data_IF_019548292950
#
_entry.id   IF_019548292950
#
_cell.length_a   1.000
_cell.length_b   1.000
_cell.length_c   1.000
_cell.angle_alpha   90.00
_cell.angle_beta   90.00
_cell.angle_gamma   90.00
#
_symmetry.space_group_name_H-M   'P 1'
#
loop_
_entity.id
_entity.type
_entity.pdbx_description
1 polymer ?
#
# COMPACT_ATOMS: atom_id res chain seq x y z
N UNK A 1 -41.19 17.43 0.39
CA UNK A 1 -42.31 16.53 0.41
C UNK A 1 -41.59 15.19 0.63
N UNK A 2 -42.33 14.13 1.39
CA UNK A 2 -41.78 12.50 1.61
C UNK A 2 -42.70 11.69 0.75
N UNK A 3 -41.47 10.92 0.30
CA UNK A 3 -42.18 10.12 -1.01
C UNK A 3 -41.79 8.51 -0.59
N UNK A 4 -42.60 7.78 -0.75
CA UNK A 4 -42.55 6.47 0.21
C UNK A 4 -43.03 5.63 -1.02
N UNK A 5 -41.98 4.45 -1.81
CA UNK A 5 -42.27 3.36 -2.50
C UNK A 5 -42.09 2.58 -1.88
N UNK A 6 -43.23 1.68 -1.91
CA UNK A 6 -42.95 -0.24 -1.45
C UNK A 6 -43.74 -0.98 -2.43
N UNK A 7 -43.01 -2.02 -2.39
CA UNK A 7 -43.36 -3.12 -3.30
C UNK A 7 -43.20 -2.89 -4.78
N UNK A 8 -42.70 -2.08 -5.27
CA UNK A 8 -42.44 -2.15 -6.53
C UNK A 8 -41.43 -2.99 -7.51
N UNK A 9 -41.72 -3.44 -8.51
CA UNK A 9 -41.29 -4.28 -10.03
C UNK A 9 -41.15 -3.70 -10.73
N UNK A 10 -39.57 -3.08 -10.99
CA UNK A 10 -39.68 -2.31 -12.33
C UNK A 10 -38.62 -3.53 -12.97
N UNK A 11 -39.22 -3.53 -14.17
CA UNK A 11 -39.29 -5.01 -15.04
C UNK A 11 -39.40 -4.85 -16.10
N UNK A 12 -38.38 -4.97 -17.31
CA UNK A 12 -39.06 -5.35 -18.59
C UNK A 12 -38.60 -7.02 -19.25
N UNK A 13 -39.43 -7.44 -20.15
CA UNK A 13 -38.97 -8.77 -20.89
C UNK A 13 -38.02 -8.97 -22.00
N UNK A 14 -37.50 -7.60 -22.16
CA UNK A 14 -36.28 -7.37 -22.67
C UNK A 14 -35.52 -5.63 -21.83
N UNK A 15 -34.37 -5.68 -22.31
CA UNK A 15 -33.70 -4.26 -21.28
C UNK A 15 -34.47 -3.24 -21.51
N UNK A 16 -35.17 -2.69 -20.30
CA UNK A 16 -36.03 -1.22 -20.39
C UNK A 16 -35.17 -0.71 -20.41
N UNK A 17 -35.54 0.07 -21.64
CA UNK A 17 -34.49 1.27 -22.07
C UNK A 17 -35.38 2.99 -21.35
N UNK A 18 -34.22 3.25 -20.24
CA UNK A 18 -34.57 4.35 -19.72
C UNK A 18 -34.08 5.59 -19.90
N UNK A 19 -34.91 6.75 -20.59
CA UNK A 19 -33.33 8.00 -21.46
C UNK A 19 -33.49 8.90 -20.36
N UNK A 20 -34.85 9.41 -19.63
CA UNK A 20 -34.58 10.09 -17.86
C UNK A 20 -34.31 9.73 -16.89
N UNK A 21 -34.25 9.48 -16.39
CA UNK A 21 -34.24 8.62 -14.67
C UNK A 21 -35.08 8.87 -13.95
N UNK A 22 -35.50 7.80 -13.24
CA UNK A 22 -36.81 7.00 -13.21
C UNK A 22 -37.09 8.12 -12.24
N UNK A 23 -36.86 8.57 -10.83
CA UNK A 23 -36.49 9.98 -9.71
C UNK A 23 -35.67 10.70 -9.84
N UNK A 24 -36.25 12.11 -9.78
CA UNK A 24 -35.09 13.06 -10.01
C UNK A 24 -35.95 14.18 -9.46
N UNK A 25 -35.47 14.67 -7.92
CA UNK A 25 -36.04 15.71 -6.92
C UNK A 25 -35.99 16.20 -6.35
N UNK A 26 -36.24 17.30 -5.39
CA UNK A 26 -35.62 17.45 -4.15
C UNK A 26 -36.60 17.11 -3.01
N UNK A 27 -36.98 16.10 -2.91
CA UNK A 27 -37.85 15.54 -2.37
C UNK A 27 -37.12 14.37 -1.05
N UNK A 28 -37.22 14.05 0.22
CA UNK A 28 -36.85 12.77 0.91
C UNK A 28 -37.36 11.79 0.58
N UNK A 29 -36.70 10.17 0.53
CA UNK A 29 -37.10 8.96 -0.24
C UNK A 29 -36.86 7.74 1.09
N UNK A 30 -37.86 7.18 0.77
CA UNK A 30 -37.92 5.93 1.26
C UNK A 30 -38.43 4.95 0.58
N UNK A 31 -37.54 3.95 -0.13
CA UNK A 31 -37.94 2.65 -0.99
C UNK A 31 -37.53 1.41 -0.05
N UNK A 32 -38.89 0.87 -0.05
CA UNK A 32 -38.95 -0.45 0.92
C UNK A 32 -39.40 -1.93 -0.06
N UNK A 33 -38.44 -2.87 -0.31
CA UNK A 33 -38.80 -3.88 -1.24
C UNK A 33 -38.87 -3.63 -2.58
N UNK A 34 -38.24 -2.91 -3.13
CA UNK A 34 -38.10 -2.57 -4.51
C UNK A 34 -37.18 -3.48 -5.65
N UNK A 35 -37.32 -3.47 -6.56
CA UNK A 35 -36.80 -4.25 -7.45
C UNK A 35 -36.41 -3.97 -8.73
N UNK A 36 -35.24 -3.82 -8.68
CA UNK A 36 -34.77 -2.97 -10.58
C UNK A 36 -34.17 -4.61 -11.40
N UNK A 37 -35.05 -4.50 -12.05
CA UNK A 37 -34.32 -5.97 -13.24
C UNK A 37 -34.66 -5.41 -14.47
N UNK A 38 -33.55 -5.39 -15.43
CA UNK A 38 -32.54 -5.46 -17.01
C UNK A 38 -33.17 -4.48 -17.09
N UNK A 39 -32.26 -3.39 -16.73
CA UNK A 39 -32.84 -1.94 -16.96
C UNK A 39 -31.14 -1.22 -17.51
N UNK A 40 -31.56 -0.84 -19.02
CA UNK A 40 -30.38 -0.30 -19.19
C UNK A 40 -30.74 1.23 -19.59
N UNK A 41 -29.73 1.95 -18.98
CA UNK A 41 -29.84 3.40 -19.48
C UNK A 41 -28.96 4.30 -19.94
N UNK A 42 -29.11 5.31 -20.48
CA UNK A 42 -27.98 6.11 -20.98
C UNK A 42 -27.93 7.31 -20.42
N UNK A 43 -28.97 7.66 -19.39
CA UNK A 43 -29.30 8.64 -18.64
C UNK A 43 -28.33 9.17 -17.53
N UNK A 44 -28.04 10.43 -16.78
CA UNK A 44 -27.40 10.62 -15.57
C UNK A 44 -27.33 9.63 -14.52
N UNK A 45 -28.40 9.15 -13.95
CA UNK A 45 -28.46 8.34 -13.64
C UNK A 45 -30.19 7.90 -13.34
N UNK A 46 -30.33 6.71 -12.93
CA UNK A 46 -31.57 5.50 -12.78
C UNK A 46 -32.35 6.36 -11.41
N UNK A 47 -31.24 6.64 -10.54
CA UNK A 47 -31.88 7.15 -9.07
C UNK A 47 -31.25 8.00 -8.92
N UNK A 48 -31.48 9.50 -8.87
CA UNK A 48 -31.13 10.88 -8.82
C UNK A 48 -32.05 11.71 -7.70
N UNK A 49 -31.17 11.65 -6.67
CA UNK A 49 -31.64 12.43 -4.99
C UNK A 49 -30.81 13.63 -4.99
N UNK A 50 -31.30 14.67 -4.65
CA UNK A 50 -30.95 16.03 -4.20
C UNK A 50 -31.31 16.79 -2.82
N UNK A 51 -30.23 16.83 -2.53
CA UNK A 51 -30.73 18.36 -0.78
C UNK A 51 -31.38 17.65 0.06
N UNK A 52 -31.79 16.14 0.35
CA UNK A 52 -32.80 15.12 1.07
C UNK A 52 -31.85 14.09 1.10
N UNK A 53 -32.12 13.43 2.42
CA UNK A 53 -32.54 12.04 3.17
C UNK A 53 -32.86 11.27 2.17
N UNK A 54 -32.37 9.90 1.81
CA UNK A 54 -32.63 9.02 1.21
C UNK A 54 -32.21 7.40 1.61
N UNK A 55 -33.66 6.99 2.01
CA UNK A 55 -33.08 5.08 2.73
C UNK A 55 -33.80 4.15 1.86
N UNK A 56 -33.26 3.22 1.13
CA UNK A 56 -33.61 2.24 0.63
C UNK A 56 -33.15 0.57 1.15
N UNK A 57 -33.94 0.38 1.68
CA UNK A 57 -34.35 -1.05 2.52
C UNK A 57 -34.47 -2.29 1.50
N UNK A 58 -33.96 -3.21 1.88
CA UNK A 58 -34.60 -4.53 1.28
C UNK A 58 -35.02 -4.39 -0.29
N UNK A 59 -33.61 -3.69 -1.03
CA UNK A 59 -33.94 -3.38 -2.35
C UNK A 59 -33.16 -4.76 -3.34
N UNK A 60 -33.70 -4.85 -4.14
CA UNK A 60 -33.01 -6.00 -4.99
C UNK A 60 -32.84 -5.18 -6.70
N UNK A 61 -31.23 -5.13 -7.03
CA UNK A 61 -30.67 -4.54 -8.14
C UNK A 61 -30.27 -5.75 -8.85
N UNK A 62 -30.56 -5.87 -10.27
CA UNK A 62 -29.78 -6.98 -11.05
C UNK A 62 -29.88 -6.95 -12.44
N UNK A 63 -28.84 -6.69 -13.22
CA UNK A 63 -28.60 -6.50 -14.76
C UNK A 63 -29.21 -5.42 -14.56
N UNK A 64 -28.73 -4.52 -14.46
CA UNK A 64 -28.61 -3.19 -14.58
C UNK A 64 -27.18 -2.31 -15.64
N UNK A 65 -27.56 -1.45 -16.55
CA UNK A 65 -26.82 -1.04 -17.37
C UNK A 65 -26.53 0.36 -17.59
N UNK A 66 -25.69 1.45 -16.67
CA UNK A 66 -25.65 2.82 -17.25
C UNK A 66 -24.71 3.00 -18.43
N UNK A 67 -24.96 3.16 -18.88
CA UNK A 67 -24.38 3.08 -20.62
C UNK A 67 -23.77 5.07 -20.96
N UNK A 68 -24.27 5.83 -19.94
CA UNK A 68 -24.53 6.67 -21.09
C UNK A 68 -22.23 7.57 -20.93
N UNK A 69 -22.40 8.66 -20.80
CA UNK A 69 -20.91 9.50 -20.80
C UNK A 69 -20.26 8.71 -19.68
N UNK A 70 -19.13 8.33 -19.75
CA UNK A 70 -17.99 8.30 -19.01
C UNK A 70 -17.79 9.39 -17.84
N UNK A 71 -17.74 8.85 -16.39
CA UNK A 71 -17.77 9.41 -14.88
C UNK A 71 -19.24 10.35 -15.13
N UNK A 72 -20.02 10.37 -15.41
CA UNK A 72 -21.32 10.91 -15.50
C UNK A 72 -22.60 9.90 -15.26
N UNK A 73 -22.56 8.79 -15.49
CA UNK A 73 -23.92 7.85 -15.72
C UNK A 73 -23.84 7.14 -14.30
N UNK A 74 -24.49 6.37 -13.69
CA UNK A 74 -24.74 6.02 -12.32
C UNK A 74 -26.50 5.42 -11.86
N UNK A 75 -26.06 4.22 -11.39
CA UNK A 75 -27.55 3.47 -10.58
C UNK A 75 -27.95 4.46 -9.90
N UNK A 76 -27.35 5.21 -8.96
CA UNK A 76 -27.33 5.72 -7.44
C UNK A 76 -26.66 6.97 -7.81
N UNK A 77 -27.38 8.32 -7.91
CA UNK A 77 -26.44 9.73 -7.65
C UNK A 77 -27.12 10.52 -6.83
N UNK A 78 -26.36 10.66 -5.71
CA UNK A 78 -26.95 11.16 -4.31
C UNK A 78 -25.85 12.95 -4.17
N UNK A 79 -26.64 13.99 -4.02
CA UNK A 79 -26.09 14.97 -4.14
C UNK A 79 -26.53 15.83 -2.82
N UNK A 80 -26.03 15.52 -1.57
CA UNK A 80 -26.41 16.18 -0.46
C UNK A 80 -26.17 17.47 -0.77
N UNK A 81 -26.16 18.39 -1.70
CA UNK A 81 -25.47 20.45 -1.49
C UNK A 81 -24.75 20.19 -0.31
N UNK A 82 -25.67 21.55 0.12
CA UNK A 82 -24.79 22.36 1.19
C UNK A 82 -25.08 21.64 2.98
N UNK A 83 -26.19 20.98 2.65
CA UNK A 83 -26.99 20.07 4.11
C UNK A 83 -26.11 18.95 4.16
N UNK A 84 -26.03 18.63 5.43
CA UNK A 84 -25.85 17.00 5.96
C UNK A 84 -26.91 16.23 6.09
N UNK A 85 -27.06 15.35 4.74
CA UNK A 85 -28.04 14.66 4.22
C UNK A 85 -27.52 13.33 4.16
N UNK A 86 -28.39 12.08 4.17
CA UNK A 86 -27.91 11.00 4.42
C UNK A 86 -28.67 10.10 3.56
N UNK A 87 -27.67 8.95 3.09
CA UNK A 87 -28.23 8.38 2.15
C UNK A 87 -27.72 6.55 2.31
N UNK A 88 -28.87 5.94 2.97
CA UNK A 88 -28.63 4.46 3.82
C UNK A 88 -29.26 3.35 2.64
N UNK A 89 -28.68 2.67 2.77
CA UNK A 89 -28.34 1.43 1.70
C UNK A 89 -28.63 -0.32 2.54
N UNK A 90 -29.76 -0.79 3.26
CA UNK A 90 -29.73 -1.45 4.01
C UNK A 90 -30.13 -2.79 3.27
N UNK A 91 -30.11 -4.41 4.15
CA UNK A 91 -30.78 -5.61 3.52
C UNK A 91 -30.39 -5.82 2.18
N UNK A 92 -29.83 -5.19 1.65
CA UNK A 92 -30.08 -5.03 -0.31
C UNK A 92 -29.49 -5.61 -0.51
N UNK A 93 -29.48 -6.53 -2.08
CA UNK A 93 -28.52 -7.19 -2.91
C UNK A 93 -28.70 -6.60 -4.59
N UNK A 94 -27.14 -6.11 -4.84
CA UNK A 94 -27.14 -5.86 -6.27
C UNK A 94 -26.24 -6.38 -6.66
N UNK A 95 -26.46 -6.95 -7.58
CA UNK A 95 -25.30 -8.05 -8.73
C UNK A 95 -25.75 -7.85 -10.00
N UNK A 96 -24.30 -8.73 -11.01
CA UNK A 96 -24.47 -8.45 -12.31
C UNK A 96 -25.12 -7.51 -12.95
N UNK A 97 -24.29 -6.20 -12.66
CA UNK A 97 -24.43 -4.69 -13.06
C UNK A 97 -23.02 -4.53 -13.80
N UNK A 98 -23.75 -3.02 -14.95
CA UNK A 98 -22.41 -2.39 -15.39
C UNK A 98 -22.75 -0.98 -15.17
N UNK A 99 -21.26 0.07 -14.89
CA UNK A 99 -21.74 1.51 -15.43
C UNK A 99 -20.33 1.85 -16.14
N UNK A 100 -20.66 3.09 -16.97
CA UNK A 100 -19.43 3.62 -17.38
C UNK A 100 -18.96 4.62 -16.74
N UNK A 101 -19.27 5.08 -15.47
CA UNK A 101 -19.10 5.94 -14.52
C UNK A 101 -19.23 5.07 -13.58
N UNK A 102 -19.31 6.07 -11.93
CA UNK A 102 -19.12 5.08 -10.76
C UNK A 102 -20.94 4.02 -10.54
N UNK A 103 -21.23 3.32 -10.18
CA UNK A 103 -22.59 2.46 -10.08
C UNK A 103 -23.22 3.18 -9.01
N UNK A 104 -22.79 3.60 -7.76
CA UNK A 104 -23.11 4.68 -6.60
C UNK A 104 -22.36 5.95 -6.93
N UNK A 105 -22.70 7.00 -7.02
CA UNK A 105 -21.72 8.45 -6.92
C UNK A 105 -22.43 8.90 -5.29
N UNK A 106 -21.45 9.70 -4.69
CA UNK A 106 -22.00 10.84 -3.78
C UNK A 106 -20.94 12.06 -4.06
N UNK A 107 -22.09 13.20 -4.01
CA UNK A 107 -20.96 14.30 -4.12
C UNK A 107 -22.27 15.16 -3.10
N UNK A 108 -21.48 16.39 -2.58
CA UNK A 108 -22.07 17.20 -1.58
C UNK A 108 -20.78 18.10 -0.84
N UNK A 109 -21.15 19.11 0.10
CA UNK A 109 -20.32 19.35 1.17
C UNK A 109 -20.80 18.68 2.79
N UNK A 110 -21.29 18.00 3.08
CA UNK A 110 -21.45 16.93 4.27
C UNK A 110 -22.49 16.00 3.46
N UNK A 111 -21.85 14.65 3.67
CA UNK A 111 -22.68 13.34 3.95
C UNK A 111 -22.42 12.67 4.86
N UNK A 112 -23.66 11.97 5.22
CA UNK A 112 -23.73 10.45 6.00
C UNK A 112 -23.99 9.34 4.82
N UNK A 113 -23.22 8.24 4.73
CA UNK A 113 -23.18 6.83 4.16
C UNK A 113 -23.50 6.31 5.33
N UNK A 114 -24.79 5.14 4.76
CA UNK A 114 -25.11 4.14 5.86
C UNK A 114 -25.14 3.10 4.62
N UNK A 115 -24.48 1.86 4.67
CA UNK A 115 -24.23 0.29 3.99
C UNK A 115 -24.46 -0.24 5.06
N UNK A 116 -25.77 -1.24 4.93
CA UNK A 116 -25.66 -2.44 6.24
C UNK A 116 -26.62 -3.70 5.69
N UNK A 117 -25.66 -4.89 5.99
CA UNK A 117 -26.20 -6.19 5.65
C UNK A 117 -26.40 -6.34 4.11
N UNK A 118 -25.62 -5.53 3.14
CA UNK A 118 -26.26 -5.39 1.76
C UNK A 118 -24.75 -6.73 1.34
N UNK A 119 -24.97 -7.19 -0.10
CA UNK A 119 -24.24 -8.10 -1.04
C UNK A 119 -23.92 -7.12 -2.37
N UNK A 120 -22.93 -6.46 -2.63
CA UNK A 120 -22.54 -5.86 -3.65
C UNK A 120 -21.52 -7.20 -4.32
N UNK A 121 -22.11 -7.52 -5.61
CA UNK A 121 -21.77 -8.91 -6.31
C UNK A 121 -21.77 -8.67 -7.81
N UNK A 122 -20.25 -9.09 -8.47
CA UNK A 122 -20.36 -9.17 -10.01
C UNK A 122 -20.77 -7.65 -10.56
N UNK A 123 -20.30 -6.41 -9.84
CA UNK A 123 -20.60 -5.22 -10.73
C UNK A 123 -19.18 -5.00 -11.45
N UNK A 124 -19.10 -4.34 -12.82
CA UNK A 124 -18.18 -4.12 -13.13
C UNK A 124 -18.82 -2.17 -13.51
N UNK A 125 -17.78 -1.32 -13.60
CA UNK A 125 -17.74 0.18 -13.71
C UNK A 125 -16.40 0.28 -14.21
N UNK A 126 -16.47 1.71 -14.91
CA UNK A 126 -15.59 2.67 -15.55
C UNK A 126 -15.75 3.38 -14.34
N UNK A 127 -15.63 3.35 -13.17
CA UNK A 127 -15.03 3.82 -12.34
C UNK A 127 -15.03 3.64 -10.65
N UNK A 128 -15.49 4.00 -9.95
CA UNK A 128 -15.35 3.43 -8.36
C UNK A 128 -16.78 2.85 -8.32
N UNK A 129 -16.89 1.73 -8.04
CA UNK A 129 -18.26 0.55 -7.63
C UNK A 129 -19.24 1.48 -6.88
N UNK A 130 -18.54 1.91 -5.92
CA UNK A 130 -19.15 3.16 -4.53
C UNK A 130 -18.00 4.21 -4.55
N UNK A 131 -18.82 5.77 -5.17
CA UNK A 131 -17.80 7.27 -4.73
C UNK A 131 -18.63 7.62 -3.76
N UNK A 132 -17.78 8.52 -3.13
CA UNK A 132 -17.70 9.62 -2.41
C UNK A 132 -16.70 10.72 -3.06
N UNK A 133 -17.18 11.95 -3.49
CA UNK A 133 -16.17 13.15 -3.35
C UNK A 133 -16.93 14.45 -2.55
N UNK A 134 -17.39 13.83 -1.34
CA UNK A 134 -18.08 14.94 -0.49
C UNK A 134 -16.79 15.68 0.41
N UNK A 135 -16.85 16.85 0.88
CA UNK A 135 -15.66 17.15 1.56
C UNK A 135 -15.56 17.14 2.93
N UNK A 136 -16.72 16.46 3.47
CA UNK A 136 -16.72 16.04 4.95
C UNK A 136 -17.76 14.43 5.04
N UNK A 137 -17.45 13.49 5.20
CA UNK A 137 -18.13 12.48 5.03
C UNK A 137 -18.05 12.04 6.54
N UNK A 138 -19.29 11.19 6.89
CA UNK A 138 -19.58 9.88 7.80
C UNK A 138 -20.00 9.07 7.21
N UNK A 139 -18.98 7.64 7.49
CA UNK A 139 -19.43 6.33 6.51
C UNK A 139 -19.22 5.31 7.79
N UNK A 140 -20.78 4.46 6.85
CA UNK A 140 -20.72 3.63 8.37
C UNK A 140 -21.07 2.30 7.03
N UNK A 141 -19.97 0.91 6.88
CA UNK A 141 -20.73 0.16 6.19
C UNK A 141 -20.25 -1.31 7.16
N UNK A 142 -20.98 -1.68 7.92
CA UNK A 142 -21.35 -3.42 8.80
C UNK A 142 -22.07 -4.41 7.80
N UNK A 143 -21.36 -5.54 7.95
CA UNK A 143 -21.93 -7.00 7.44
C UNK A 143 -22.49 -6.75 5.93
N UNK A 144 -21.08 -6.06 5.14
CA UNK A 144 -21.33 -5.73 3.39
C UNK A 144 -20.64 -7.25 3.29
N UNK A 145 -20.90 -7.77 1.94
CA UNK A 145 -20.27 -8.98 1.22
C UNK A 145 -20.43 -8.24 0.18
N UNK A 146 -18.74 -7.74 -0.30
CA UNK A 146 -18.36 -7.17 -1.52
C UNK A 146 -17.30 -7.93 -2.65
N UNK A 147 -17.94 -8.93 -3.49
CA UNK A 147 -17.36 -9.64 -4.32
C UNK A 147 -16.85 -9.12 -5.84
N UNK A 148 -16.31 -9.95 -6.62
CA UNK A 148 -15.85 -9.36 -7.90
C UNK A 148 -16.48 -8.58 -8.78
N UNK A 149 -16.26 -7.49 -7.69
CA UNK A 149 -16.22 -5.84 -7.94
C UNK A 149 -15.37 -5.62 -9.59
N UNK A 150 -15.00 -5.12 -10.06
CA UNK A 150 -14.34 -4.29 -11.15
C UNK A 150 -14.25 -2.99 -11.59
N UNK A 151 -13.50 -2.58 -10.70
CA UNK A 151 -12.89 -0.85 -11.20
C UNK A 151 -11.99 -0.51 -12.81
N UNK A 152 -12.49 -0.81 -13.34
CA UNK A 152 -11.60 -0.95 -14.78
C UNK A 152 -11.22 0.07 -15.67
N UNK A 153 -11.42 1.77 -14.39
CA UNK A 153 -10.95 2.80 -14.69
C UNK A 153 -9.07 2.80 -14.49
N UNK A 154 -8.66 2.92 -15.02
CA UNK A 154 -6.88 3.41 -14.81
C UNK A 154 -6.28 4.64 -14.66
N UNK A 155 -7.18 5.40 -13.56
CA UNK A 155 -7.40 6.66 -13.74
C UNK A 155 -8.10 6.88 -12.46
N UNK A 156 -9.09 6.54 -11.74
CA UNK A 156 -9.54 6.36 -10.41
C UNK A 156 -9.12 5.31 -10.02
N UNK A 157 -9.36 5.42 -8.26
CA UNK A 157 -8.97 4.97 -7.07
C UNK A 157 -10.31 3.95 -6.60
N UNK A 158 -9.94 2.81 -5.89
CA UNK A 158 -10.49 1.84 -5.29
C UNK A 158 -11.94 1.12 -6.45
N UNK A 159 -12.03 0.06 -5.81
CA UNK A 159 -13.54 -0.05 -6.22
C UNK A 159 -14.75 0.49 -4.83
N UNK A 160 -14.39 1.01 -4.16
CA UNK A 160 -14.96 1.92 -3.07
C UNK A 160 -13.76 2.90 -2.98
N UNK A 161 -14.41 4.13 -3.11
CA UNK A 161 -13.46 5.12 -2.87
C UNK A 161 -14.09 6.39 -2.44
N UNK A 162 -13.70 6.81 -0.93
CA UNK A 162 -13.87 8.33 -0.64
C UNK A 162 -12.30 8.94 0.08
N UNK A 163 -12.61 10.02 0.19
CA UNK A 163 -11.70 11.46 0.16
C UNK A 163 -12.10 12.05 1.35
N UNK A 164 -10.78 13.04 1.25
CA UNK A 164 -11.24 14.48 1.91
C UNK A 164 -11.37 14.22 3.83
N UNK A 165 -12.27 14.82 4.40
CA UNK A 165 -12.09 14.68 5.84
C UNK A 165 -13.05 13.65 6.08
N UNK A 166 -12.72 12.50 6.91
CA UNK A 166 -13.47 11.23 6.81
C UNK A 166 -13.39 10.60 8.45
N UNK A 167 -15.04 10.72 8.49
CA UNK A 167 -14.73 9.86 9.86
C UNK A 167 -15.46 8.34 9.07
N UNK A 168 -14.73 7.15 9.18
CA UNK A 168 -15.15 5.55 8.98
C UNK A 168 -15.11 5.13 9.73
N UNK A 169 -16.82 3.89 9.50
CA UNK A 169 -16.35 3.04 10.30
C UNK A 169 -16.89 1.77 9.25
N UNK A 170 -16.06 0.38 9.36
CA UNK A 170 -16.56 -0.75 8.49
C UNK A 170 -15.92 -2.07 9.44
N UNK A 171 -17.13 -2.68 9.55
CA UNK A 171 -16.97 -3.65 11.05
C UNK A 171 -17.95 -4.57 9.87
N UNK A 172 -16.90 -6.18 10.32
CA UNK A 172 -17.98 -7.66 10.07
C UNK A 172 -18.39 -7.42 8.57
N UNK A 173 -16.83 -6.95 7.80
CA UNK A 173 -17.88 -7.30 6.26
C UNK A 173 -16.58 -7.64 5.69
N UNK A 174 -16.91 -8.11 4.06
CA UNK A 174 -15.72 -8.79 3.68
C UNK A 174 -16.01 -8.72 2.15
N UNK A 175 -14.56 -8.68 1.81
CA UNK A 175 -14.13 -7.67 0.44
C UNK A 175 -13.45 -9.19 -0.19
N UNK A 176 -13.77 -9.64 -1.55
CA UNK A 176 -13.15 -10.41 -2.15
C UNK A 176 -13.19 -10.61 -3.36
N UNK A 177 -11.66 -10.91 -4.37
CA UNK A 177 -11.68 -10.52 -5.43
C UNK A 177 -12.16 -9.53 -6.61
N UNK A 178 -12.28 -8.56 -5.79
CA UNK A 178 -11.96 -7.52 -6.75
C UNK A 178 -10.83 -6.47 -6.98
N UNK A 179 -11.40 -6.32 -8.30
CA UNK A 179 -9.82 -5.51 -8.78
C UNK A 179 -10.32 -4.22 -9.56
N UNK A 180 -9.43 -3.17 -9.07
CA UNK A 180 -9.17 -1.90 -9.24
C UNK A 180 -7.92 -2.07 -10.31
N UNK A 181 -8.31 -1.35 -11.40
CA UNK A 181 -6.67 -0.70 -12.58
C UNK A 181 -5.90 -0.05 -12.13
N UNK A 182 -6.55 0.58 -10.98
CA UNK A 182 -5.54 1.59 -10.16
C UNK A 182 -5.43 1.37 -8.89
N UNK A 183 -5.05 2.04 -8.18
CA UNK A 183 -4.67 1.58 -6.47
C UNK A 183 -6.16 1.38 -5.56
N UNK A 184 -5.89 0.36 -4.59
CA UNK A 184 -6.81 0.37 -3.46
C UNK A 184 -7.72 -1.03 -4.20
N UNK A 185 -7.30 -1.96 -4.42
CA UNK A 185 -8.73 -3.01 -4.84
C UNK A 185 -9.68 -3.57 -4.53
N UNK A 186 -9.81 -3.11 -2.80
CA UNK A 186 -11.30 -3.04 -2.44
C UNK A 186 -11.30 -1.59 -1.48
N UNK A 187 -10.86 -1.22 -1.26
CA UNK A 187 -10.86 0.45 -0.54
C UNK A 187 -9.87 1.15 -0.62
N UNK A 188 -10.43 2.49 -1.51
CA UNK A 188 -9.15 3.80 -1.66
C UNK A 188 -9.72 5.01 -0.80
N UNK A 189 -8.60 5.33 0.12
CA UNK A 189 -8.88 5.99 0.80
C UNK A 189 -7.99 7.27 0.41
N UNK A 190 -8.08 8.47 0.09
CA UNK A 190 -6.62 9.23 -0.91
C UNK A 190 -6.97 10.38 -0.51
N UNK A 191 -6.36 11.36 -1.20
CA UNK A 191 -6.62 13.06 -0.11
C UNK A 191 -7.50 13.37 1.04
N UNK A 192 -7.04 12.49 1.60
CA UNK A 192 -7.09 12.62 3.55
C UNK A 192 -6.53 13.99 4.06
N UNK A 193 -7.31 14.67 4.65
CA UNK A 193 -7.16 16.22 5.04
C UNK A 193 -7.55 15.62 6.40
N UNK A 194 -8.13 14.94 6.80
CA UNK A 194 -8.24 14.29 8.51
C UNK A 194 -9.15 13.26 8.62
N UNK A 195 -8.81 11.87 9.29
CA UNK A 195 -9.44 11.20 9.33
C UNK A 195 -9.78 10.21 10.59
N UNK A 196 -10.37 9.91 11.17
CA UNK A 196 -11.41 8.89 12.17
C UNK A 196 -11.78 7.51 11.78
N UNK A 197 -10.99 6.87 12.01
CA UNK A 197 -11.21 5.52 11.46
C UNK A 197 -11.68 4.18 12.41
N UNK A 198 -12.13 3.04 12.36
CA UNK A 198 -12.52 2.17 12.81
C UNK A 198 -12.93 0.89 11.91
N UNK A 199 -11.79 -0.12 12.10
CA UNK A 199 -11.65 -1.55 10.97
C UNK A 199 -11.70 -2.38 12.17
N UNK A 200 -12.43 -2.74 12.09
CA UNK A 200 -13.34 -4.25 13.30
C UNK A 200 -13.73 -5.35 12.14
N UNK A 201 -12.93 -5.90 12.53
CA UNK A 201 -13.64 -7.62 12.19
C UNK A 201 -13.94 -8.26 10.68
N UNK A 202 -12.73 -7.21 9.81
CA UNK A 202 -13.66 -7.66 8.60
C UNK A 202 -12.04 -7.92 7.39
N UNK A 203 -12.82 -8.80 6.28
CA UNK A 203 -12.02 -9.81 5.29
C UNK A 203 -11.58 -9.14 4.65
N UNK A 204 -10.51 -8.71 3.47
CA UNK A 204 -10.14 -8.85 2.63
C UNK A 204 -8.78 -10.21 2.74
N UNK A 205 -9.78 -10.31 1.05
CA UNK A 205 -9.11 -11.39 -0.09
C UNK A 205 -8.97 -11.74 -1.13
N UNK A 206 -7.96 -11.70 -1.89
CA UNK A 206 -7.25 -11.91 -2.65
C UNK A 206 -8.05 -10.53 -4.24
N UNK A 207 -8.32 -9.49 -3.46
CA UNK A 207 -8.29 -8.37 -4.01
C UNK A 207 -6.80 -8.07 -4.71
N UNK A 208 -7.21 -7.35 -5.93
CA UNK A 208 -5.96 -6.88 -6.81
C UNK A 208 -6.34 -5.46 -7.34
N UNK A 209 -4.82 -4.99 -7.01
CA UNK A 209 -5.04 -3.30 -7.60
C UNK A 209 -3.27 -2.96 -7.81
N UNK A 210 -2.76 -1.61 -8.61
CA UNK A 210 -1.62 -1.21 -8.79
C UNK A 210 -1.21 -1.65 -7.24
N UNK A 211 -1.26 -0.13 -6.12
CA UNK A 211 -0.82 0.13 -4.72
C UNK A 211 -2.22 -0.75 -4.31
N UNK A 212 -1.85 -1.40 -2.99
CA UNK A 212 -2.51 -1.70 -1.94
C UNK A 212 -3.56 -2.67 -2.34
N UNK A 213 -3.64 -4.01 -2.35
CA UNK A 213 -4.25 -4.79 -2.56
C UNK A 213 -5.74 -4.88 -2.30
N UNK A 214 -5.66 -4.54 -0.98
CA UNK A 214 -6.87 -4.81 -0.28
C UNK A 214 -7.29 -3.48 0.03
N UNK A 215 -5.98 -2.47 0.63
CA UNK A 215 -6.61 -1.04 1.40
C UNK A 215 -5.63 -0.53 0.46
N UNK A 216 -5.58 0.86 0.06
CA UNK A 216 -4.78 2.07 0.10
C UNK A 216 -5.53 3.03 1.05
N UNK A 217 -3.89 4.02 1.19
CA UNK A 217 -4.56 5.46 2.16
C UNK A 217 -3.18 6.39 1.75
N UNK A 218 -3.59 7.50 1.34
CA UNK A 218 -2.94 8.43 1.03
C UNK A 218 -3.27 10.17 1.55
N UNK A 219 -2.58 10.80 2.54
CA UNK A 219 -2.79 12.48 2.18
C UNK A 219 -3.04 13.13 1.33
N UNK A 220 -3.71 13.92 1.62
CA UNK A 220 -3.83 15.01 0.19
C UNK A 220 -2.47 15.41 0.06
N UNK A 221 -2.09 15.95 -1.52
CA UNK A 221 -0.93 16.75 -1.51
C UNK A 221 -1.34 17.80 -1.64
N UNK A 222 -0.76 19.00 -0.26
CA UNK A 222 -0.30 20.04 -0.10
C UNK A 222 0.60 20.76 -1.11
N UNK A 223 0.16 21.00 -2.22
CA UNK A 223 1.37 21.48 -3.06
C UNK A 223 2.12 22.41 -2.65
N UNK A 224 1.74 23.17 -1.68
CA UNK A 224 2.25 24.66 -1.26
C UNK A 224 2.60 24.74 0.34
N UNK A 225 2.69 23.29 1.12
CA UNK A 225 3.65 23.47 2.28
C UNK A 225 5.02 23.57 2.03
N UNK A 226 5.69 24.23 1.93
CA UNK A 226 7.12 24.59 2.50
C UNK A 226 6.89 24.09 3.69
N UNK A 227 7.47 23.16 4.13
CA UNK A 227 7.64 22.83 5.67
C UNK A 227 9.00 23.69 5.63
N UNK A 228 8.45 25.12 6.43
CA UNK A 228 9.54 25.80 6.98
C UNK A 228 9.82 25.13 8.06
N UNK A 229 11.16 24.31 8.14
CA UNK A 229 11.43 23.25 9.63
C UNK A 229 11.69 24.50 10.68
N UNK A 230 11.49 26.30 10.57
CA UNK A 230 11.63 26.85 11.56
C UNK A 230 10.60 27.36 12.54
N UNK A 231 9.34 26.81 12.69
CA UNK A 231 8.14 27.54 13.67
C UNK A 231 7.84 26.04 14.53
N UNK A 232 9.43 26.31 15.41
CA UNK A 232 9.15 25.71 16.74
C UNK A 232 7.49 26.63 17.25
N UNK A 233 6.43 26.11 16.74
CA UNK A 233 5.13 26.39 17.34
C UNK A 233 4.67 25.28 17.74
N UNK A 234 4.77 24.83 19.29
CA UNK A 234 3.97 24.06 19.74
C UNK A 234 2.46 24.75 19.67
N UNK A 235 1.84 24.33 18.60
CA UNK A 235 0.62 23.93 19.12
C UNK A 235 -0.07 22.76 18.86
N UNK A 236 0.35 22.44 20.08
CA UNK A 236 -0.60 21.15 20.37
C UNK A 236 -2.23 21.01 19.96
N UNK A 237 -2.54 21.02 18.69
CA UNK A 237 -3.35 20.65 18.62
C UNK A 237 -3.61 18.97 18.10
N UNK A 238 -3.61 18.67 19.57
CA UNK A 238 -4.15 17.11 19.54
C UNK A 238 -5.38 16.81 19.14
N UNK A 239 -5.68 17.00 17.77
CA UNK A 239 -6.56 16.53 17.22
C UNK A 239 -6.32 14.88 17.54
N UNK A 240 -6.50 14.17 18.19
CA UNK A 240 -7.16 12.84 18.79
C UNK A 240 -7.43 12.22 17.71
N UNK A 241 -7.43 11.94 16.16
CA UNK A 241 -7.98 10.88 15.16
C UNK A 241 -7.34 10.20 15.38
N UNK A 242 -8.57 9.39 15.74
CA UNK A 242 -7.93 8.18 16.25
C UNK A 242 -8.61 6.79 15.16
N UNK A 243 -7.17 6.44 15.07
CA UNK A 243 -7.54 5.13 13.78
C UNK A 243 -7.75 4.04 15.11
N UNK A 244 -8.54 2.65 14.67
CA UNK A 244 -8.58 1.65 15.12
C UNK A 244 -8.45 0.78 13.84
N UNK A 245 -7.52 -0.48 13.73
CA UNK A 245 -7.56 -1.72 13.58
C UNK A 245 -7.76 -3.17 14.27
N UNK A 246 -8.58 -3.45 14.39
CA UNK A 246 -8.66 -4.68 15.17
C UNK A 246 -9.51 -5.71 14.37
N UNK A 247 -9.23 -7.19 14.49
CA UNK A 247 -9.69 -8.54 13.90
C UNK A 247 -9.76 -8.48 12.72
N UNK A 248 -9.26 -7.69 11.97
CA UNK A 248 -9.40 -7.74 10.61
C UNK A 248 -7.73 -8.83 9.63
N UNK A 249 -9.13 -9.31 8.77
CA UNK A 249 -7.48 -10.34 8.11
C UNK A 249 -7.56 -9.38 6.52
N UNK A 250 -6.15 -9.93 5.95
CA UNK A 250 -5.57 -9.40 4.62
C UNK A 250 -4.70 -10.59 4.38
N UNK A 251 -5.66 -11.13 3.56
CA UNK A 251 -5.08 -12.61 2.83
C UNK A 251 -4.77 -12.46 1.25
N UNK A 252 -4.08 -13.45 0.71
CA UNK A 252 -3.55 -13.15 -0.74
C UNK A 252 -4.25 -11.64 -1.75
N UNK A 253 -4.08 -11.22 -1.34
CA UNK A 253 -4.38 -9.43 -2.31
C UNK A 253 -3.16 -9.95 -3.10
N UNK A 254 -2.98 -8.68 -3.77
CA UNK A 254 -1.88 -8.44 -5.33
C UNK A 254 -2.05 -7.23 -5.20
N UNK A 255 -0.60 -6.86 -5.24
CA UNK A 255 -0.23 -5.20 -6.05
C UNK A 255 0.58 -5.19 -6.84
N UNK A 256 0.47 -5.03 -8.11
CA UNK A 256 1.44 -4.62 -8.82
C UNK A 256 2.93 -4.26 -8.72
N UNK A 257 2.38 -2.98 -8.09
CA UNK A 257 3.54 -2.03 -7.34
C UNK A 257 4.11 -2.72 -6.27
N UNK A 258 3.20 -2.01 -4.86
CA UNK A 258 3.58 -2.04 -3.63
C UNK A 258 2.20 -2.22 -2.64
N UNK A 259 2.64 -2.82 -1.34
CA UNK A 259 1.65 -2.85 -0.33
C UNK A 259 0.49 -4.36 -0.78
N UNK A 260 0.96 -5.17 -1.08
CA UNK A 260 -0.12 -6.67 -1.68
C UNK A 260 -1.47 -6.78 -0.60
N UNK A 261 -1.03 -5.98 0.78
CA UNK A 261 -2.55 -5.78 1.53
C UNK A 261 -2.88 -4.66 1.55
N UNK A 262 -1.74 -3.64 2.34
CA UNK A 262 -2.21 -1.81 2.66
C UNK A 262 -0.52 -1.64 2.23
N UNK A 263 -0.96 -0.71 0.93
CA UNK A 263 -0.37 0.75 1.23
C UNK A 263 -0.89 1.86 1.62
N UNK A 264 0.12 2.60 2.32
CA UNK A 264 -0.06 3.58 2.89
C UNK A 264 1.04 4.96 2.36
N UNK A 265 0.66 5.81 2.42
CA UNK A 265 1.38 7.31 2.10
C UNK A 265 0.09 8.18 3.01
N UNK A 266 -0.42 7.38 3.81
CA UNK A 266 -0.95 8.24 5.03
C UNK A 266 0.08 9.04 6.36
N UNK A 267 0.27 10.20 6.58
CA UNK A 267 0.99 10.32 7.76
C UNK A 267 0.71 10.60 9.04
N UNK A 268 -0.29 10.08 9.37
CA UNK A 268 -1.06 10.01 10.74
C UNK A 268 -1.22 8.44 10.82
N UNK A 269 -1.29 7.31 10.03
CA UNK A 269 -1.45 5.94 10.37
C UNK A 269 -0.30 5.20 11.25
N UNK A 270 0.62 5.73 11.59
CA UNK A 270 1.14 5.24 12.77
C UNK A 270 0.67 5.29 14.15
N UNK A 271 -0.18 6.54 14.37
CA UNK A 271 -0.78 6.90 15.78
C UNK A 271 -2.15 5.86 15.52
N UNK A 272 -2.08 4.65 14.42
CA UNK A 272 -3.18 3.69 14.39
C UNK A 272 -3.19 2.74 15.86
N UNK A 273 -4.34 2.81 16.46
CA UNK A 273 -4.69 1.49 17.77
C UNK A 273 -4.83 0.08 16.93
N UNK A 274 -3.91 -0.83 17.10
CA UNK A 274 -3.91 -2.10 16.55
C UNK A 274 -4.01 -3.26 17.17
N UNK A 275 -4.83 -4.28 17.12
CA UNK A 275 -4.91 -5.36 17.51
C UNK A 275 -5.23 -6.59 16.73
N UNK A 276 -4.89 -8.00 17.66
CA UNK A 276 -5.24 -8.90 16.84
C UNK A 276 -5.77 -9.17 14.82
N UNK A 277 -4.58 -8.35 14.18
CA UNK A 277 -4.95 -8.36 12.48
C UNK A 277 -3.88 -9.47 11.74
N UNK A 278 -4.05 -9.75 10.51
CA UNK A 278 -3.71 -11.00 10.14
C UNK A 278 -3.13 -10.61 9.00
N UNK A 279 -2.24 -10.27 8.51
CA UNK A 279 -1.51 -10.23 6.78
C UNK A 279 -0.67 -11.11 6.48
N UNK A 280 -1.47 -11.76 5.52
CA UNK A 280 -0.74 -13.59 5.17
C UNK A 280 -1.29 -13.63 3.65
N UNK A 281 0.39 -14.16 3.39
CA UNK A 281 0.48 -14.84 1.81
C UNK A 281 -0.36 -13.75 0.79
N UNK A 282 -0.03 -12.20 0.95
CA UNK A 282 -0.07 -11.36 0.00
C UNK A 282 0.98 -11.05 -0.86
N UNK A 283 1.18 -10.29 -2.18
CA UNK A 283 1.77 -10.37 -2.66
C UNK A 283 2.12 -9.10 -3.13
N UNK A 284 3.21 -8.61 -3.57
CA UNK A 284 3.34 -7.26 -4.70
C UNK A 284 4.40 -7.59 -5.43
N UNK A 285 4.82 -6.84 -6.86
CA UNK A 285 5.89 -7.00 -7.22
C UNK A 285 7.00 -6.11 -7.30
N UNK A 286 6.89 -4.89 -6.43
CA UNK A 286 8.03 -4.12 -6.37
C UNK A 286 8.54 -3.90 -4.90
N UNK A 287 7.38 -3.90 -4.24
CA UNK A 287 8.18 -3.36 -2.45
C UNK A 287 6.96 -3.87 -1.59
N UNK A 288 7.36 -4.03 0.11
CA UNK A 288 6.08 -4.74 0.71
C UNK A 288 4.67 -5.72 0.29
N UNK A 289 5.14 -7.06 0.04
CA UNK A 289 4.33 -8.48 -0.43
C UNK A 289 3.24 -8.07 0.86
N UNK A 290 2.89 -7.64 1.63
CA UNK A 290 1.99 -7.33 3.00
C UNK A 290 2.02 -6.23 2.85
N UNK A 291 2.38 -5.41 3.42
CA UNK A 291 2.67 -3.88 3.96
C UNK A 291 3.31 -2.89 3.45
N UNK A 292 3.26 -1.98 2.79
CA UNK A 292 4.19 -0.60 2.50
C UNK A 292 4.04 0.84 2.40
N UNK A 293 4.85 1.46 3.16
CA UNK A 293 4.51 3.02 3.38
C UNK A 293 5.59 3.81 3.78
N UNK A 294 5.52 4.94 2.95
CA UNK A 294 6.45 5.56 3.01
C UNK A 294 7.00 6.75 3.91
N UNK A 295 5.49 7.16 4.49
CA UNK A 295 5.96 8.21 5.85
C UNK A 295 6.59 8.02 7.22
N UNK A 296 7.47 6.80 7.16
CA UNK A 296 7.40 6.20 8.84
C UNK A 296 8.92 5.66 8.53
N UNK A 297 9.92 6.65 7.93
CA UNK A 297 11.39 6.33 8.34
C UNK A 297 11.87 6.24 9.94
N UNK A 298 11.49 6.79 11.03
CA UNK A 298 12.21 6.54 12.42
C UNK A 298 10.81 6.29 13.08
N UNK A 299 9.63 6.25 13.03
CA UNK A 299 8.17 5.79 13.83
C UNK A 299 8.16 4.44 13.22
N UNK A 300 8.11 3.51 13.90
CA UNK A 300 7.26 2.02 13.46
C UNK A 300 6.55 2.07 13.07
N UNK A 301 5.66 1.84 11.51
CA UNK A 301 4.59 2.17 10.64
C UNK A 301 3.36 1.29 12.00
N UNK A 302 3.90 0.59 12.92
CA UNK A 302 2.78 0.29 13.54
C UNK A 302 3.93 -0.52 14.95
N UNK A 303 3.25 -0.56 15.92
CA UNK A 303 4.24 -1.67 16.92
C UNK A 303 3.89 -3.24 16.46
N UNK A 304 3.89 -2.93 15.32
CA UNK A 304 3.72 -4.58 15.04
C UNK A 304 4.10 -5.96 15.36
N UNK A 305 5.01 -5.77 16.31
CA UNK A 305 6.08 -6.95 16.97
C UNK A 305 4.71 -7.50 18.26
N UNK A 306 3.80 -6.90 18.59
CA UNK A 306 2.50 -7.32 19.19
C UNK A 306 1.17 -7.88 18.67
N UNK A 307 0.38 -7.15 18.05
CA UNK A 307 -0.43 -6.75 17.58
C UNK A 307 -1.29 -7.31 16.12
N UNK A 308 0.22 -7.66 15.14
CA UNK A 308 -0.19 -8.27 13.73
C UNK A 308 0.68 -9.95 13.78
N UNK A 309 -0.30 -10.51 13.19
CA UNK A 309 0.89 -11.55 12.69
C UNK A 309 0.71 -11.40 10.84
N UNK A 310 1.98 -11.17 10.79
CA UNK A 310 2.61 -10.44 9.69
C UNK A 310 3.54 -11.67 8.93
N UNK A 311 2.74 -12.75 7.72
CA UNK A 311 4.15 -13.75 7.47
C UNK A 311 3.47 -14.08 6.38
N UNK A 312 4.80 -14.81 5.66
CA UNK A 312 4.16 -15.61 3.88
C UNK A 312 3.80 -14.58 3.28
N UNK A 313 3.88 -13.37 3.49
CA UNK A 313 4.05 -12.22 1.93
C UNK A 313 4.71 -11.96 1.21
N UNK A 314 4.82 -11.94 -0.21
CA UNK A 314 5.99 -11.92 -1.28
C UNK A 314 6.55 -10.93 -2.15
N UNK A 315 7.65 -10.24 -2.14
CA UNK A 315 7.70 -9.80 -3.76
C UNK A 315 8.54 -10.98 -4.43
N UNK A 316 7.65 -11.07 -5.48
CA UNK A 316 8.53 -12.07 -6.27
C UNK A 316 8.01 -13.21 -5.45
N UNK A 317 9.34 -14.42 -5.60
CA UNK A 317 9.45 -15.39 -4.54
C UNK A 317 10.31 -15.15 -3.45
N UNK A 318 10.60 -13.58 -2.76
CA UNK A 318 11.32 -13.67 -1.56
C UNK A 318 10.14 -13.16 -0.97
N UNK A 319 10.50 -13.55 0.79
CA UNK A 319 9.59 -13.32 1.62
C UNK A 319 9.67 -11.77 1.87
N UNK A 320 8.55 -10.86 2.05
CA UNK A 320 8.73 -9.40 2.26
C UNK A 320 7.63 -9.24 3.04
N UNK A 321 7.27 -8.94 4.26
CA UNK A 321 6.48 -8.63 4.95
C UNK A 321 5.95 -7.31 5.20
N UNK A 322 6.80 -6.56 5.20
CA UNK A 322 6.79 -5.05 5.12
C UNK A 322 7.56 -4.30 4.81
N UNK A 323 7.52 -3.44 3.81
CA UNK A 323 8.79 -2.65 3.34
C UNK A 323 8.46 -0.94 3.94
N UNK A 324 8.82 0.31 4.33
CA UNK A 324 9.05 1.16 4.27
C UNK A 324 10.34 2.41 3.32
N UNK A 325 11.06 1.85 2.85
CA UNK A 325 11.84 2.44 1.95
C UNK A 325 12.74 1.36 0.89
N UNK A 326 13.10 1.62 -0.43
CA UNK A 326 13.61 1.18 -1.28
C UNK A 326 15.32 0.64 -0.86
N UNK A 327 15.50 0.26 -0.52
CA UNK A 327 17.34 -0.42 -0.20
C UNK A 327 17.85 -1.30 -0.92
N UNK A 328 19.18 -0.95 -1.76
CA UNK A 328 19.65 -2.25 -2.52
C UNK A 328 20.43 -3.18 -1.14
N UNK A 329 19.75 -3.71 -0.81
CA UNK A 329 20.65 -4.71 0.39
C UNK A 329 21.27 -5.48 -0.13
N UNK A 330 21.51 -5.98 -1.60
CA UNK A 330 22.47 -6.64 -2.33
C UNK A 330 23.11 -6.14 -3.57
N UNK A 331 22.90 -4.83 -3.44
CA UNK A 331 24.25 -4.54 -4.17
C UNK A 331 25.63 -4.33 -4.14
N UNK A 332 26.56 -5.57 -5.15
CA UNK A 332 27.79 -6.05 -4.80
C UNK A 332 28.47 -5.19 -5.70
N UNK A 333 29.61 -4.44 -5.85
CA UNK A 333 30.54 -3.80 -6.83
C UNK A 333 31.69 -4.53 -6.78
N UNK A 334 32.48 -5.32 -7.68
CA UNK A 334 33.46 -5.99 -8.39
C UNK A 334 34.41 -5.47 -9.34
N UNK A 335 35.23 -4.95 -8.38
CA UNK A 335 35.87 -4.07 -9.08
C UNK A 335 37.92 -4.10 -8.67
N UNK A 336 38.92 -3.85 -9.28
CA UNK A 336 40.22 -3.93 -9.45
C UNK A 336 40.49 -2.29 -8.63
N UNK A 337 41.74 -2.28 -7.74
CA UNK A 337 41.90 -1.42 -7.24
C UNK A 337 41.54 -0.15 -7.28
N UNK A 338 40.96 1.08 -7.47
CA UNK A 338 40.81 2.30 -8.29
C UNK A 338 40.21 3.20 -7.51
N UNK A 339 40.28 4.56 -8.11
CA UNK A 339 39.11 5.28 -7.51
C UNK A 339 37.99 5.29 -8.72
N UNK A 340 36.96 5.00 -8.59
CA UNK A 340 35.93 4.79 -9.62
C UNK A 340 34.48 5.89 -9.12
N UNK A 341 34.03 6.81 -10.04
CA UNK A 341 32.89 7.85 -9.77
C UNK A 341 31.28 6.90 -10.55
N UNK A 342 31.02 6.98 -9.54
CA UNK A 342 29.61 5.83 -9.97
C UNK A 342 28.49 7.08 -10.40
N UNK A 343 27.49 6.87 -11.37
CA UNK A 343 26.56 7.96 -11.85
C UNK A 343 25.58 6.86 -11.90
N UNK A 344 24.25 7.66 -11.13
CA UNK A 344 23.21 6.70 -11.28
C UNK A 344 22.24 7.31 -12.22
N UNK A 345 21.91 6.79 -13.26
CA UNK A 345 20.96 7.04 -14.13
C UNK A 345 19.72 6.02 -14.08
N UNK A 346 18.46 6.68 -13.90
CA UNK A 346 17.03 5.95 -14.06
C UNK A 346 16.36 6.07 -15.33
N UNK A 347 16.43 5.20 -15.95
CA UNK A 347 15.52 4.72 -16.91
C UNK A 347 14.11 4.81 -16.79
N UNK A 348 13.57 5.28 -17.71
CA UNK A 348 11.63 5.50 -18.16
C UNK A 348 11.58 6.11 -16.93
N UNK A 349 11.67 6.82 -16.17
CA UNK A 349 10.71 7.63 -14.93
C UNK A 349 10.89 9.04 -15.55
N UNK A 350 9.47 9.27 -16.32
CA UNK A 350 9.25 10.85 -16.75
C UNK A 350 9.50 12.34 -15.80
N UNK A 351 9.61 12.10 -14.71
CA UNK A 351 9.56 13.08 -13.76
C UNK A 351 11.16 13.56 -13.04
N UNK A 352 11.56 15.00 -12.53
CA UNK A 352 11.84 15.54 -12.35
C UNK A 352 12.57 14.36 -10.86
N UNK A 353 13.57 13.83 -10.84
CA UNK A 353 14.48 12.91 -9.63
C UNK A 353 15.75 13.90 -8.77
N UNK A 354 15.08 14.76 -8.25
CA UNK A 354 16.87 15.29 -7.08
C UNK A 354 17.00 14.45 -7.01
N UNK A 355 18.40 14.18 -7.08
CA UNK A 355 19.68 13.54 -6.59
C UNK A 355 20.01 14.26 -5.60
N UNK A 356 20.27 13.74 -4.00
CA UNK A 356 21.40 14.70 -3.36
C UNK A 356 22.64 14.50 -3.12
N UNK A 357 23.01 13.37 -4.49
CA UNK A 357 24.61 13.43 -4.95
C UNK A 357 24.65 13.27 -6.52
N UNK A 358 25.73 13.73 -6.83
CA UNK A 358 25.96 14.14 -8.65
C UNK A 358 26.47 12.36 -9.06
N UNK A 359 27.47 12.31 -8.20
CA UNK A 359 28.19 11.07 -8.11
C UNK A 359 28.97 10.83 -6.76
N UNK A 360 28.73 9.19 -6.84
CA UNK A 360 29.32 8.41 -5.71
C UNK A 360 30.56 7.93 -5.67
N UNK A 361 31.62 8.26 -5.16
CA UNK A 361 32.88 8.25 -5.41
C UNK A 361 33.25 7.04 -4.20
N UNK A 362 33.56 6.10 -4.95
CA UNK A 362 33.86 4.50 -4.54
C UNK A 362 35.28 4.11 -4.48
N UNK A 363 36.06 3.98 -3.59
CA UNK A 363 37.67 3.70 -3.31
C UNK A 363 37.71 2.61 -3.28
N UNK A 364 38.00 1.47 -4.61
CA UNK A 364 38.55 0.14 -3.95
C UNK A 364 40.45 0.18 -3.98
N UNK A 365 40.27 -0.16 -2.53
CA UNK A 365 41.83 -0.04 -2.17
C UNK A 365 42.31 -1.58 -2.50
N UNK A 366 43.62 -1.57 -2.75
CA UNK A 366 44.17 -2.68 -2.66
C UNK A 366 44.12 -3.98 -1.86
N UNK A 367 45.11 -4.74 -1.99
CA UNK A 367 45.20 -5.97 -0.85
C UNK A 367 45.96 -5.46 0.08
N UNK A 368 45.76 -5.65 1.39
CA UNK A 368 46.80 -5.49 2.26
C UNK A 368 47.65 -6.29 2.27
N UNK A 369 49.26 -5.84 3.12
CA UNK A 369 50.30 -6.48 2.67
C UNK A 369 50.36 -8.00 3.45
N UNK A 370 49.68 -8.09 4.57
CA UNK A 370 49.16 -9.39 5.13
C UNK A 370 48.05 -10.03 4.37
N UNK A 371 47.43 -9.99 2.87
CA UNK A 371 46.76 -10.85 2.31
C UNK A 371 47.63 -10.90 1.30
N UNK A 372 46.79 -12.22 0.52
CA UNK A 372 47.38 -12.82 -0.73
C UNK A 372 46.30 -12.46 -1.97
N UNK A 373 46.89 -11.88 -2.92
CA UNK A 373 46.28 -11.05 -4.11
C UNK A 373 45.36 -12.50 -4.60
N UNK A 374 44.76 -12.65 -5.09
CA UNK A 374 43.96 -13.62 -5.98
C UNK A 374 43.04 -12.92 -7.27
N UNK A 375 43.08 -13.92 -8.35
CA UNK A 375 42.24 -12.79 -9.62
C UNK A 375 41.30 -14.04 -9.75
N UNK A 376 39.93 -13.78 -9.68
CA UNK A 376 39.02 -14.80 -10.01
C UNK A 376 38.27 -13.71 -11.62
N UNK A 377 38.20 -14.37 -12.76
CA UNK A 377 37.91 -13.78 -13.81
C UNK A 377 38.49 -11.95 -13.94
N UNK A 378 39.66 -11.92 -13.95
CA UNK A 378 40.67 -10.83 -14.29
C UNK A 378 40.00 -9.51 -13.27
N UNK A 379 39.14 -9.84 -12.09
CA UNK A 379 38.89 -8.61 -11.02
C UNK A 379 39.67 -9.66 -9.45
N UNK A 380 40.48 -8.75 -8.94
CA UNK A 380 41.22 -8.95 -7.99
C UNK A 380 39.96 -9.03 -6.35
N UNK A 381 41.33 -9.94 -5.83
CA UNK A 381 40.01 -10.37 -4.64
C UNK A 381 41.21 -10.67 -3.67
N UNK A 382 41.22 -10.27 -2.21
CA UNK A 382 41.75 -10.39 -1.39
C UNK A 382 41.28 -11.82 -0.27
N UNK A 383 42.35 -12.53 0.22
CA UNK A 383 41.92 -13.34 1.15
C UNK A 383 43.12 -13.04 2.45
N UNK A 384 43.00 -13.49 3.73
CA UNK A 384 44.31 -13.16 4.72
C UNK A 384 44.51 -14.39 4.10
N UNK A 385 46.31 -14.58 4.56
CA UNK A 385 47.06 -15.84 4.41
C UNK A 385 47.01 -16.80 5.27
N UNK A 386 47.03 -17.76 4.90
CA UNK A 386 46.58 -19.14 5.63
C UNK A 386 47.96 -19.38 6.51
N UNK A 387 48.53 -19.97 7.64
CA UNK A 387 49.12 -19.95 8.30
C UNK A 387 49.57 -21.50 8.81
N UNK A 388 50.57 -22.20 8.39
CA UNK A 388 50.21 -23.64 9.60
C UNK A 388 50.08 -23.20 11.14
N UNK A 389 49.44 -24.72 11.36
CA UNK A 389 48.77 -24.51 12.93
C UNK A 389 49.72 -23.71 13.80
N UNK A 390 50.75 -24.34 13.78
CA UNK A 390 52.39 -23.94 14.94
C UNK A 390 52.64 -22.18 14.76
N UNK A 391 51.75 -21.41 13.97
CA UNK A 391 52.13 -20.16 14.32
C UNK A 391 50.77 -19.41 14.96
N UNK A 392 51.59 -18.62 15.83
CA UNK A 392 50.62 -17.88 16.90
C UNK A 392 50.17 -16.17 16.56
N UNK A 393 49.27 -16.86 15.28
CA UNK A 393 48.87 -15.18 14.64
C UNK A 393 47.53 -14.62 15.86
N UNK A 394 47.79 -13.66 15.68
CA UNK A 394 46.79 -12.54 16.81
C UNK A 394 47.67 -12.39 17.78
N UNK A 395 48.52 -13.65 18.80
CA UNK A 395 49.33 -13.00 19.86
C UNK A 395 50.22 -12.23 19.46
N UNK A 396 51.29 -13.53 19.10
CA UNK A 396 53.03 -13.09 18.65
C UNK A 396 53.62 -13.35 17.21
N UNK A 397 52.41 -13.31 16.29
CA UNK A 397 53.01 -13.46 15.05
C UNK A 397 51.81 -12.81 14.24
N UNK A 398 52.11 -12.58 12.64
CA UNK A 398 51.10 -12.34 11.57
C UNK A 398 51.32 -12.98 10.96
N UNK A 399 50.56 -13.79 10.34
CA UNK A 399 50.69 -14.52 8.93
C UNK A 399 50.69 -13.73 7.47
N UNK A 400 51.68 -13.76 6.84
CA UNK A 400 52.11 -12.48 5.54
C UNK A 400 52.01 -13.85 4.34
N UNK A 401 51.58 -13.75 3.45
CA UNK A 401 52.27 -14.10 2.17
C UNK A 401 53.16 -14.32 1.48
N UNK A 402 53.51 -15.27 0.77
CA UNK A 402 54.53 -15.19 0.01
C UNK A 402 54.62 -14.47 -1.64
N UNK A 403 55.17 -13.36 -1.51
CA UNK A 403 54.98 -12.64 -2.26
C UNK A 403 54.66 -12.72 -4.26
N UNK A 404 54.97 -14.28 -4.59
CA UNK A 404 55.33 -14.33 -5.84
C UNK A 404 53.99 -15.50 -5.83
N UNK A 405 53.34 -15.98 -4.64
CA UNK A 405 51.98 -17.14 -5.06
C UNK A 405 50.93 -16.58 -5.06
N UNK A 406 50.42 -16.96 -6.10
CA UNK A 406 48.56 -16.18 -6.47
C UNK A 406 47.69 -17.21 -5.89
N UNK A 407 48.04 -18.19 -5.35
CA UNK A 407 47.33 -19.13 -4.81
C UNK A 407 47.83 -19.18 -2.96
N UNK A 408 46.63 -18.79 -1.95
CA UNK A 408 46.58 -19.10 -0.70
C UNK A 408 46.85 -20.28 -0.03
N UNK A 409 48.23 -20.72 -0.15
CA UNK A 409 48.64 -22.01 0.28
C UNK A 409 49.21 -21.74 1.80
N UNK A 410 49.02 -22.84 2.49
CA UNK A 410 49.40 -23.02 3.99
C UNK A 410 50.37 -23.19 3.66
N UNK A 411 51.04 -23.67 3.03
CA UNK A 411 52.81 -24.19 3.08
C UNK A 411 53.77 -23.09 2.77
N UNK A 412 53.12 -22.26 1.95
CA UNK A 412 53.85 -21.20 1.24
C UNK A 412 53.71 -20.17 1.85
N UNK A 413 53.11 -19.75 2.66
CA UNK A 413 52.76 -18.27 3.59
C UNK A 413 54.11 -18.51 4.66
N UNK A 414 54.38 -17.16 5.08
CA UNK A 414 55.19 -17.30 6.56
C UNK A 414 54.73 -17.01 7.93
N UNK A 415 55.19 -17.56 8.68
CA UNK A 415 54.75 -16.94 10.11
C UNK A 415 55.50 -15.90 10.61
N UNK A 416 55.11 -14.75 10.82
CA UNK A 416 56.19 -13.53 10.98
C UNK A 416 56.12 -13.02 12.56
N UNK A 417 57.05 -13.44 13.06
CA UNK A 417 56.85 -12.82 14.76
C UNK A 417 56.73 -11.12 14.41
N UNK A 418 56.21 -11.03 16.00
CA UNK A 418 55.66 -9.38 15.74
C UNK A 418 57.30 -9.01 17.08
N UNK A 419 57.04 -7.58 16.93
CA UNK A 419 58.55 -7.45 17.85
C UNK A 419 58.36 -7.41 19.20
N UNK A 420 59.46 -8.15 19.85
CA UNK A 420 60.32 -8.84 20.73
C UNK A 420 59.55 -10.37 20.71
N UNK A 421 58.95 -10.84 19.59
CA UNK A 421 59.36 -12.09 18.93
C UNK A 421 60.15 -12.96 18.57
N UNK A 422 61.17 -13.88 18.77
CA UNK A 422 61.55 -14.43 17.38
C UNK A 422 61.40 -16.27 17.62
N UNK A 423 62.55 -16.80 16.45
CA UNK A 423 61.80 -18.32 16.28
C UNK A 423 61.22 -18.71 15.13
N UNK A 424 61.25 -19.79 14.39
CA UNK A 424 60.42 -20.63 13.40
C UNK A 424 58.39 -20.39 13.42
N UNK A 425 58.65 -20.44 15.29
CA UNK A 425 56.78 -20.09 15.19
C UNK A 425 56.60 -18.98 16.29
N UNK A 426 57.62 -18.20 16.74
CA UNK A 426 58.05 -16.67 17.58
C UNK A 426 57.49 -17.40 18.86
N UNK A 427 57.94 -18.52 19.26
CA UNK A 427 57.72 -18.83 21.37
C UNK A 427 59.06 -17.89 21.63
N UNK A 428 60.26 -17.66 20.98
CA UNK A 428 61.17 -16.88 22.04
C UNK A 428 60.75 -15.57 22.18
N UNK A 429 60.81 -15.06 23.30
CA UNK A 429 61.09 -13.53 23.58
C UNK A 429 62.58 -12.54 23.44
N UNK A 430 62.59 -11.85 23.15
CA UNK A 430 63.84 -10.86 22.47
C UNK A 430 64.07 -10.16 24.11
N UNK A 431 65.08 -10.27 24.60
CA UNK A 431 65.84 -9.74 25.68
C UNK A 431 66.82 -8.93 25.59
N UNK A 432 66.22 -7.45 25.40
CA UNK A 432 67.33 -6.43 25.48
C UNK A 432 68.70 -6.24 26.37
N UNK A 433 70.09 -6.65 26.08
CA UNK A 433 71.19 -6.84 27.18
C UNK A 433 71.63 -5.20 27.45
N UNK A 434 70.88 -4.14 28.18
CA UNK A 434 71.73 -2.90 28.28
C UNK A 434 72.88 -2.71 28.95
N UNK A 435 73.93 -2.96 28.03
CA UNK A 435 75.33 -3.15 28.76
C UNK A 435 76.30 -1.66 28.86
#
# INVERSE_FOLDING_TARGET
>A
MNSTFQDIFIHGPHPLLVINGIIDDESSYIMDNVKFKNITTSSKAILKFTYNNVYLNDIEVEKISCTGDSYDTSFILFNSGENENTISITNSNIRNSSSNGPFIKRIGEYNKFILKNTSINYVTSYGPIIESLSKKQEIEISNLDFNYNINSNKYECGSIHFCNDLTIFVKNSTFSKNECKNNGGAICLNDITNMEGNFDSNIFHNNKAINGGGLYLKDEIISNHIIDNNNNNNNNNNNNNTIIFENNIFKENIATNAGGAIYSNYSQLHFAITKNNQITMNKAEIMGGGVYSLHSKDKKLFNFEKNFDIRNNTVESFINNYESRFELKNLQIYANPNTYSMVFLIENYHGNIKMNFKKIKINVSDCKDNQVKMYYNNILYCENAKCKKGCPVDEKAVCVPYYTALVNDINMNQCKCNIGWEGENCHNKIFINFR
#
